data_IF_043447520785
#
_entry.id   IF_043447520785
#
_cell.length_a   1.000
_cell.length_b   1.000
_cell.length_c   1.000
_cell.angle_alpha   90.00
_cell.angle_beta   90.00
_cell.angle_gamma   90.00
#
_symmetry.space_group_name_H-M   'P 1'
#
loop_
_entity.id
_entity.type
_entity.pdbx_description
1 polymer ?
#
# COMPACT_ATOMS: atom_id res chain seq x y z
N UNK A 1 -23.07 -14.17 -8.07
CA UNK A 1 -22.44 -14.33 -6.28
C UNK A 1 -22.55 -13.52 -5.39
N UNK A 2 -23.32 -13.51 -4.39
CA UNK A 2 -23.63 -12.46 -3.41
C UNK A 2 -22.65 -11.51 -3.05
N UNK A 3 -22.64 -10.54 -4.39
CA UNK A 3 -21.15 -9.45 -3.44
C UNK A 3 -20.96 -8.96 -2.41
N UNK A 4 -22.27 -8.91 -1.52
CA UNK A 4 -21.96 -8.73 0.25
C UNK A 4 -20.94 -9.30 0.92
N UNK A 5 -21.05 -11.08 0.55
CA UNK A 5 -20.42 -12.36 1.06
C UNK A 5 -18.54 -11.91 0.35
N UNK A 6 -18.39 -12.08 -0.76
CA UNK A 6 -17.46 -11.41 -0.98
C UNK A 6 -16.66 -10.25 -0.59
N UNK A 7 -17.28 -8.89 -0.47
CA UNK A 7 -16.82 -8.39 0.50
C UNK A 7 -16.18 -8.19 1.84
N UNK A 8 -16.79 -9.02 2.75
CA UNK A 8 -16.69 -9.40 4.20
C UNK A 8 -15.62 -10.54 3.85
N UNK A 9 -15.39 -11.25 2.68
CA UNK A 9 -14.38 -12.30 2.72
C UNK A 9 -12.84 -11.35 2.76
N UNK A 10 -12.98 -10.23 1.68
CA UNK A 10 -11.83 -9.12 1.13
C UNK A 10 -11.77 -8.73 2.69
N UNK A 11 -12.65 -7.88 3.34
CA UNK A 11 -12.26 -7.19 4.47
C UNK A 11 -11.67 -8.13 5.67
N UNK A 12 -11.98 -9.42 5.90
CA UNK A 12 -11.27 -10.41 6.50
C UNK A 12 -9.92 -10.70 6.32
N UNK A 13 -9.38 -10.59 5.42
CA UNK A 13 -8.22 -10.62 4.52
C UNK A 13 -7.37 -9.45 4.71
N UNK A 14 -8.10 -8.33 4.33
CA UNK A 14 -7.46 -7.26 4.27
C UNK A 14 -6.42 -7.14 5.78
N UNK A 15 -8.03 -7.37 6.52
CA UNK A 15 -7.59 -6.94 8.26
C UNK A 15 -6.19 -8.19 8.64
N UNK A 16 -6.07 -9.38 8.13
CA UNK A 16 -5.12 -10.26 8.81
C UNK A 16 -3.82 -9.69 7.99
N UNK A 17 -3.55 -9.27 6.38
CA UNK A 17 -2.35 -8.63 5.88
C UNK A 17 -2.14 -7.63 7.29
N UNK A 18 -3.17 -6.73 7.26
CA UNK A 18 -2.53 -4.93 8.03
C UNK A 18 -2.32 -5.65 9.40
N UNK A 19 -2.55 -6.75 10.10
CA UNK A 19 -1.80 -7.43 11.37
C UNK A 19 -1.08 -7.54 11.11
N UNK A 20 -0.52 -8.70 10.69
CA UNK A 20 0.74 -8.92 10.05
C UNK A 20 1.46 -7.67 9.56
N UNK A 21 1.31 -7.12 8.96
CA UNK A 21 1.85 -5.98 8.90
C UNK A 21 2.50 -4.72 10.02
N UNK A 22 1.10 -4.25 10.67
CA UNK A 22 1.42 -3.82 11.95
C UNK A 22 2.84 -4.36 12.84
N UNK A 23 2.58 -6.04 12.71
CA UNK A 23 3.55 -6.63 13.95
C UNK A 23 5.04 -6.47 12.80
N UNK A 24 5.09 -6.52 11.48
CA UNK A 24 6.29 -6.29 11.09
C UNK A 24 6.92 -4.71 11.42
N UNK A 25 6.42 -3.97 11.29
CA UNK A 25 7.11 -2.57 11.21
C UNK A 25 6.91 -2.23 12.55
N UNK A 26 6.25 -3.29 13.70
CA UNK A 26 6.54 -2.33 15.19
C UNK A 26 8.00 -3.40 15.17
N UNK A 27 8.42 -4.59 14.71
CA UNK A 27 9.27 -5.41 15.34
C UNK A 27 10.64 -5.47 14.66
N UNK A 28 10.62 -4.31 13.91
CA UNK A 28 11.53 -3.35 12.94
C UNK A 28 11.52 -2.16 13.28
N UNK A 29 11.24 -1.49 14.32
CA UNK A 29 10.95 -0.18 14.58
C UNK A 29 10.88 0.98 13.85
N UNK A 30 9.81 0.95 12.94
CA UNK A 30 9.21 1.39 11.48
C UNK A 30 8.35 2.42 11.89
N UNK A 31 8.32 3.68 11.78
CA UNK A 31 7.31 4.57 11.49
C UNK A 31 6.09 4.29 10.66
N UNK A 32 4.46 3.72 10.98
CA UNK A 32 3.85 3.81 10.11
C UNK A 32 2.81 4.43 10.75
N UNK A 33 1.99 4.85 9.59
CA UNK A 33 0.70 5.53 10.13
C UNK A 33 -0.88 4.72 9.24
N UNK A 34 -2.11 4.27 9.92
CA UNK A 34 -2.97 4.00 8.85
C UNK A 34 -3.39 5.10 8.73
N UNK A 35 -4.06 4.99 7.15
CA UNK A 35 -4.70 6.56 6.33
C UNK A 35 -5.64 5.92 5.89
N UNK A 36 -6.60 7.31 5.28
CA UNK A 36 -7.77 6.87 4.14
C UNK A 36 -9.10 6.50 4.90
N UNK A 37 -9.41 5.11 4.22
CA UNK A 37 -11.17 4.77 4.81
C UNK A 37 -11.07 3.87 5.84
N UNK A 38 -9.93 3.40 6.11
CA UNK A 38 -9.26 2.51 7.17
C UNK A 38 -9.27 3.25 8.57
N UNK A 39 -8.47 4.56 8.24
CA UNK A 39 -8.56 5.28 9.78
C UNK A 39 -9.87 5.96 10.03
N UNK A 40 -10.69 6.49 9.05
CA UNK A 40 -11.51 7.07 9.67
C UNK A 40 -12.98 5.67 10.06
N UNK A 41 -12.46 4.52 9.37
CA UNK A 41 -13.39 3.64 9.62
C UNK A 41 -13.09 3.55 10.98
N UNK A 42 -11.96 3.01 11.36
CA UNK A 42 -11.43 3.11 13.29
C UNK A 42 -12.14 3.88 14.29
N UNK A 43 -12.36 5.04 13.65
CA UNK A 43 -12.34 5.94 14.46
C UNK A 43 -14.20 5.99 14.63
N UNK A 44 -15.00 6.27 13.19
CA UNK A 44 -16.61 6.43 12.89
C UNK A 44 -17.06 4.73 13.07
N UNK A 45 -16.70 3.71 12.47
CA UNK A 45 -17.49 2.52 12.59
C UNK A 45 -16.88 1.52 13.69
N UNK A 46 -15.75 1.96 14.49
CA UNK A 46 -14.64 0.95 15.18
C UNK A 46 -14.77 -0.56 14.53
N UNK A 47 -14.16 0.21 13.31
CA UNK A 47 -13.61 -0.84 12.14
C UNK A 47 -13.90 -0.72 11.05
N UNK A 48 -13.39 -1.79 9.52
CA UNK A 48 -13.58 -1.14 8.47
C UNK A 48 -15.29 -0.62 8.35
N UNK A 49 -14.93 0.27 6.99
CA UNK A 49 -15.98 0.81 6.62
C UNK A 49 -16.64 0.24 5.69
N UNK A 50 -18.16 -0.10 6.17
CA UNK A 50 -18.79 -1.62 5.99
C UNK A 50 -18.70 -1.97 3.83
N UNK A 51 -18.03 -0.79 2.91
CA UNK A 51 -18.46 -1.21 1.52
C UNK A 51 -17.37 -0.87 1.28
N UNK A 52 -16.15 -0.95 2.21
CA UNK A 52 -14.47 -0.80 1.73
C UNK A 52 -13.40 -1.64 1.80
N UNK A 53 -12.89 -2.17 0.64
CA UNK A 53 -12.40 -3.39 0.73
C UNK A 53 -11.16 -2.91 0.20
N UNK A 54 -10.00 -2.08 0.45
CA UNK A 54 -8.77 -2.07 0.73
C UNK A 54 -8.07 -1.37 2.51
N UNK A 55 -7.03 -1.43 2.43
CA UNK A 55 -6.84 -0.72 3.86
C UNK A 55 -4.99 -0.14 3.04
N UNK A 56 -5.10 1.16 3.19
CA UNK A 56 -4.01 2.41 3.13
C UNK A 56 -3.14 2.33 4.22
N UNK A 57 -1.47 2.53 4.64
CA UNK A 57 -1.02 3.00 5.20
C UNK A 57 0.28 4.09 4.36
N UNK A 58 0.43 4.98 5.39
CA UNK A 58 1.39 6.55 5.31
C UNK A 58 2.84 5.46 5.91
N UNK A 59 4.06 5.42 5.18
CA UNK A 59 5.41 5.48 6.45
C UNK A 59 6.22 7.21 5.89
N UNK A 60 6.89 7.52 6.67
CA UNK A 60 7.73 8.78 6.13
C UNK A 60 8.86 8.12 5.73
N UNK A 61 9.20 9.03 4.20
CA UNK A 61 10.34 8.37 3.29
C UNK A 61 11.05 7.43 4.00
N UNK A 62 12.06 7.79 4.82
CA UNK A 62 13.19 7.17 5.98
C UNK A 62 12.40 5.70 6.07
N UNK A 63 11.56 5.36 6.56
CA UNK A 63 10.91 4.25 6.91
C UNK A 63 10.12 3.08 6.06
N UNK A 64 9.90 3.74 5.13
CA UNK A 64 9.52 3.82 3.59
C UNK A 64 10.32 2.96 2.86
N UNK A 65 11.99 3.25 2.89
CA UNK A 65 13.24 3.36 2.47
C UNK A 65 13.23 1.37 2.56
N UNK A 66 13.88 1.91 4.36
CA UNK A 66 13.91 0.73 4.92
C UNK A 66 12.81 -0.97 4.95
N UNK A 67 11.84 -0.58 4.35
CA UNK A 67 10.63 -1.76 4.21
C UNK A 67 11.02 -2.32 3.14
N UNK A 68 11.18 -1.40 2.17
CA UNK A 68 11.73 -1.85 0.36
C UNK A 68 12.88 -3.04 1.03
N UNK A 69 13.91 -2.67 2.05
CA UNK A 69 15.54 -3.46 1.81
C UNK A 69 14.74 -4.50 2.90
N UNK A 70 14.31 -4.17 4.24
CA UNK A 70 13.88 -5.06 5.58
C UNK A 70 12.92 -6.12 4.76
N UNK A 71 12.21 -6.11 3.96
CA UNK A 71 10.56 -7.38 3.76
C UNK A 71 11.22 -7.66 3.08
N UNK A 72 12.03 -7.98 1.78
CA UNK A 72 12.35 -9.73 1.23
C UNK A 72 13.68 -10.36 2.21
N UNK A 73 13.80 -10.23 3.15
CA UNK A 73 14.49 -10.71 4.54
C UNK A 73 14.05 -11.78 5.43
N UNK A 74 12.92 -10.82 5.89
CA UNK A 74 12.22 -10.96 6.83
C UNK A 74 10.81 -10.95 6.90
N UNK A 75 9.94 -10.89 5.70
CA UNK A 75 9.35 -10.96 5.40
C UNK A 75 8.49 -12.71 5.47
N UNK A 76 7.67 -12.66 5.52
CA UNK A 76 6.65 -14.16 5.24
C UNK A 76 6.46 -14.46 3.53
N UNK A 77 6.99 -15.34 3.21
CA UNK A 77 7.04 -15.54 1.58
C UNK A 77 5.79 -15.18 0.86
N UNK A 78 5.06 -15.78 1.29
CA UNK A 78 3.26 -15.14 1.29
C UNK A 78 3.29 -14.15 0.58
N UNK A 79 3.45 -13.23 1.81
CA UNK A 79 3.28 -11.25 1.42
C UNK A 79 4.52 -10.91 0.25
N UNK A 80 4.01 -10.87 -1.33
CA UNK A 80 5.04 -10.43 -1.82
C UNK A 80 4.72 -8.58 -1.99
N UNK A 81 6.38 -8.33 -1.84
CA UNK A 81 6.27 -6.46 -1.67
C UNK A 81 6.86 -6.02 -3.33
N UNK A 82 5.86 -5.34 -3.89
CA UNK A 82 5.66 -4.79 -5.26
C UNK A 82 5.90 -3.58 -5.05
N UNK A 83 7.62 -3.27 -5.62
CA UNK A 83 7.49 -1.84 -5.79
C UNK A 83 8.51 -1.84 -7.09
N UNK A 84 7.76 -0.86 -8.22
CA UNK A 84 8.30 -0.29 -9.45
C UNK A 84 9.51 0.33 -9.23
N UNK A 85 10.55 -0.12 -10.11
CA UNK A 85 11.85 0.51 -10.56
C UNK A 85 12.00 -0.08 -11.72
N UNK A 86 13.48 0.32 -11.94
CA UNK A 86 14.23 0.40 -13.60
C UNK A 86 13.33 -1.36 -14.35
N UNK A 87 13.61 -2.30 -13.61
CA UNK A 87 13.58 -3.46 -13.92
C UNK A 87 12.46 -4.31 -13.73
N UNK A 88 11.47 -4.15 -13.19
CA UNK A 88 10.35 -4.07 -12.50
C UNK A 88 9.74 -3.21 -12.91
N UNK A 89 8.12 -3.72 -13.49
CA UNK A 89 7.35 -2.03 -12.76
C UNK A 89 5.86 -3.09 -12.88
N UNK A 90 5.03 -2.49 -11.67
CA UNK A 90 4.08 -2.53 -11.32
C UNK A 90 2.91 -1.79 -11.83
N UNK A 91 3.00 -0.60 -12.39
CA UNK A 91 2.46 0.62 -12.83
C UNK A 91 1.59 1.15 -11.16
N UNK A 92 2.16 1.02 -10.10
CA UNK A 92 2.35 2.11 -8.55
C UNK A 92 3.27 2.74 -8.54
N UNK A 93 2.88 3.83 -8.13
CA UNK A 93 3.50 4.82 -7.73
C UNK A 93 4.06 4.78 -6.38
N UNK A 94 4.09 3.48 -5.06
CA UNK A 94 3.86 3.37 -3.71
C UNK A 94 4.25 1.77 -3.82
N UNK A 95 4.92 1.06 -2.63
CA UNK A 95 4.49 -0.19 -2.50
C UNK A 95 3.19 -0.73 -2.39
N UNK A 96 2.91 -1.61 -2.67
CA UNK A 96 1.71 -2.30 -2.70
C UNK A 96 2.51 -3.77 -1.73
N UNK A 97 1.50 -4.06 -1.08
CA UNK A 97 2.28 -5.65 -0.81
C UNK A 97 1.38 -6.58 -0.94
N UNK A 98 1.41 -7.58 -1.66
CA UNK A 98 0.27 -8.93 -2.18
C UNK A 98 0.30 -9.98 -1.54
N UNK A 99 -0.94 -10.55 -1.58
CA UNK A 99 -0.84 -11.89 -0.88
C UNK A 99 -1.08 -12.90 -2.04
N UNK A 100 -0.22 -13.94 -1.99
CA UNK A 100 0.05 -14.81 -3.06
C UNK A 100 -1.08 -15.73 -3.27
N UNK A 101 -1.36 -16.49 -1.46
CA UNK A 101 -2.31 -17.11 -1.75
C UNK A 101 -4.09 -16.76 -2.19
N UNK A 102 -3.83 -15.81 -2.03
CA UNK A 102 -5.20 -15.20 -3.23
C UNK A 102 -4.92 -14.61 -4.57
N UNK A 103 -6.37 -13.81 -4.82
CA UNK A 103 -6.48 -14.29 -6.59
C UNK A 103 -7.38 -12.79 -6.69
N UNK A 104 -6.75 -11.51 -6.72
CA UNK A 104 -7.73 -9.99 -6.86
C UNK A 104 -6.74 -9.43 -7.91
N UNK A 105 -7.35 -9.84 -9.41
CA UNK A 105 -7.00 -8.80 -10.65
C UNK A 105 -7.39 -7.38 -10.56
N UNK A 106 -6.47 -6.74 -10.58
CA UNK A 106 -6.66 -4.92 -10.94
C UNK A 106 -6.74 -5.02 -12.06
N UNK A 107 -7.61 -4.32 -13.02
CA UNK A 107 -8.30 -4.66 -14.06
C UNK A 107 -7.01 -3.75 -15.09
N UNK A 108 -5.83 -2.81 -14.49
CA UNK A 108 -5.10 -2.08 -15.29
C UNK A 108 -3.90 -2.69 -15.27
N UNK A 109 -3.99 -4.10 -14.38
CA UNK A 109 -2.42 -4.75 -14.11
C UNK A 109 -2.33 -6.15 -15.18
N UNK A 110 -3.96 -6.28 -15.54
CA UNK A 110 -4.00 -7.89 -16.15
C UNK A 110 -2.85 -8.37 -16.71
N UNK A 111 -1.90 -7.96 -17.73
CA UNK A 111 -0.85 -7.77 -18.41
C UNK A 111 0.21 -8.63 -17.72
N UNK A 112 -0.15 -7.76 -16.47
CA UNK A 112 1.82 -8.12 -16.09
C UNK A 112 1.88 -9.21 -15.39
N UNK A 113 3.08 -9.71 -15.04
CA UNK A 113 4.02 -11.09 -14.40
C UNK A 113 3.91 -11.00 -12.88
N UNK A 114 3.05 -10.53 -12.26
CA UNK A 114 2.84 -10.30 -10.82
C UNK A 114 2.35 -11.08 -10.32
N UNK A 115 2.13 -11.26 -9.09
CA UNK A 115 1.49 -11.77 -8.08
C UNK A 115 -0.12 -10.99 -8.01
N UNK A 116 -1.20 -11.49 -8.54
CA UNK A 116 -2.02 -10.65 -8.77
C UNK A 116 -2.89 -11.15 -7.14
N UNK A 117 -2.23 -10.54 -6.21
CA UNK A 117 -3.12 -11.42 -4.86
C UNK A 117 -4.27 -9.93 -4.44
N UNK A 118 -4.67 -9.88 -2.92
CA UNK A 118 -5.06 -8.92 -2.55
C UNK A 118 -4.19 -8.25 -1.99
N UNK A 119 -4.44 -6.60 -2.08
CA UNK A 119 -3.37 -5.46 -2.01
C UNK A 119 -3.80 -4.91 -0.69
N UNK A 120 -2.23 -4.43 -0.21
CA UNK A 120 -2.24 -3.31 0.91
C UNK A 120 -1.15 -2.60 0.62
N UNK A 121 -2.08 -1.25 0.41
CA UNK A 121 -0.87 0.13 -0.31
C UNK A 121 -0.61 0.86 1.06
N UNK A 122 0.79 0.90 0.71
CA UNK A 122 1.88 1.51 1.72
C UNK A 122 2.56 2.79 0.82
N UNK A 123 2.09 4.10 1.21
CA UNK A 123 2.12 5.20 0.34
C UNK A 123 3.56 5.93 1.30
N UNK A 124 4.62 6.37 0.39
CA UNK A 124 5.71 7.69 1.36
C UNK A 124 4.44 8.37 1.23
N UNK A 125 5.13 9.11 2.68
CA UNK A 125 5.06 10.25 3.43
C UNK A 125 6.44 11.25 3.04
N UNK A 126 6.35 12.14 1.93
CA UNK A 126 7.67 12.93 1.72
C UNK A 126 7.42 14.42 2.61
N UNK A 127 8.61 14.61 2.99
CA UNK A 127 8.75 15.91 3.68
C UNK A 127 8.74 17.14 2.57
N UNK A 128 7.92 17.81 2.62
CA UNK A 128 8.00 19.30 1.75
C UNK A 128 8.51 20.64 2.66
N UNK A 129 9.64 21.11 2.57
CA UNK A 129 10.30 22.12 3.06
C UNK A 129 9.14 23.31 2.64
N UNK A 130 9.23 23.88 3.75
CA UNK A 130 8.24 25.47 4.01
C UNK A 130 9.28 26.42 3.06
N UNK A 131 10.02 25.90 2.15
CA UNK A 131 10.26 26.88 1.07
C UNK A 131 9.50 26.75 -0.34
N UNK A 132 8.50 27.45 -0.39
CA UNK A 132 7.34 27.75 -1.54
C UNK A 132 7.52 27.75 -3.27
N UNK A 133 8.99 28.01 -3.36
CA UNK A 133 9.43 27.67 -4.72
C UNK A 133 9.80 26.47 -4.55
N UNK A 134 10.64 25.56 -3.75
CA UNK A 134 10.69 23.93 -3.74
C UNK A 134 9.49 23.50 -3.92
N UNK A 135 8.40 23.79 -2.89
CA UNK A 135 7.34 22.98 -2.93
C UNK A 135 6.74 23.50 -4.34
N UNK A 136 6.62 24.22 -5.07
CA UNK A 136 5.92 24.63 -6.41
C UNK A 136 6.87 23.68 -7.23
N UNK A 137 8.15 23.79 -7.38
CA UNK A 137 9.46 22.97 -8.22
C UNK A 137 8.90 21.21 -8.17
N UNK A 138 8.66 20.92 -6.88
CA UNK A 138 8.76 19.52 -6.45
C UNK A 138 7.02 19.51 -7.43
N UNK A 139 6.27 20.22 -6.86
CA UNK A 139 4.80 20.01 -7.51
C UNK A 139 4.68 19.75 -9.22
N UNK A 140 5.23 20.51 -9.61
CA UNK A 140 5.66 20.82 -11.28
C UNK A 140 6.24 19.02 -11.84
N UNK A 141 7.50 19.08 -11.10
CA UNK A 141 8.00 17.80 -11.62
C UNK A 141 6.90 16.14 -11.60
N UNK A 142 6.58 16.71 -10.11
CA UNK A 142 5.26 15.48 -9.83
C UNK A 142 4.53 15.50 -10.88
N UNK A 143 3.42 16.46 -11.35
CA UNK A 143 2.35 16.62 -12.60
C UNK A 143 3.39 16.12 -13.92
N UNK A 144 4.10 16.55 -14.11
CA UNK A 144 4.74 16.14 -15.57
C UNK A 144 4.96 14.54 -15.35
N UNK A 145 5.57 13.78 -14.07
CA UNK A 145 5.72 12.56 -13.81
C UNK A 145 4.04 12.19 -14.55
N UNK A 146 3.05 12.42 -14.01
CA UNK A 146 1.90 11.64 -13.75
C UNK A 146 1.04 11.90 -15.29
N UNK A 147 1.75 12.86 -16.23
CA UNK A 147 1.22 13.20 -17.54
C UNK A 147 1.83 12.20 -18.46
N UNK A 148 2.51 11.43 -18.02
CA UNK A 148 3.55 10.53 -18.94
C UNK A 148 3.01 9.29 -19.19
N UNK A 149 1.57 8.90 -18.91
CA UNK A 149 0.74 7.50 -18.70
C UNK A 149 -0.61 7.81 -19.58
#
# INVERSE_FOLDING_TARGET
>A
MNNMTDLKAIQARSLEMAEYFVAFYKEHDLLCYLCGGGAIGALRNKGVIPWDDDLDFFMPRKDYEKLAELWPRYADERYFLSKSNKDFVDRNLFITIRDKEKTCIKPYQQDLELPHGLALDVLPLDYFSKNQLFALIKKIISWKSMRRY
#
